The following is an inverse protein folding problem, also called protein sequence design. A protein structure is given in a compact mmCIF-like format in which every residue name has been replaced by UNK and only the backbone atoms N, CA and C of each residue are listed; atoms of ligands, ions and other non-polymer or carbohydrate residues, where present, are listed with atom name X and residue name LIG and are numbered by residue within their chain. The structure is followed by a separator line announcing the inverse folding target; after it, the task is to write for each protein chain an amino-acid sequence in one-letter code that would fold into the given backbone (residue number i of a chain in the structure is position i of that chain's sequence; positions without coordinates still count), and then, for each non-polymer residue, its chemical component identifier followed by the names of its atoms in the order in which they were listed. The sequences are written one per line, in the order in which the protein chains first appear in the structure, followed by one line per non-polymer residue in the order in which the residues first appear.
data_IF_285289152791
#
_entry.id   IF_285289152791
#
_cell.length_a   1.000
_cell.length_b   1.000
_cell.length_c   1.000
_cell.angle_alpha   90.00
_cell.angle_beta   90.00
_cell.angle_gamma   90.00
#
_symmetry.space_group_name_H-M   'P 1'
#
loop_
_entity.id
_entity.type
_entity.pdbx_description
1 polymer ?
#
# COMPACT_ATOMS: atom_id res chain seq x y z
N UNK A 1 -64.39 -41.06 46.74
CA UNK A 1 -64.03 -40.17 46.08
C UNK A 1 -62.40 -40.07 46.51
N UNK A 2 -62.16 -40.73 46.95
CA UNK A 2 -60.63 -40.64 47.69
C UNK A 2 -59.39 -41.14 46.83
N UNK A 3 -59.75 -42.07 46.36
CA UNK A 3 -59.37 -43.27 45.52
C UNK A 3 -58.34 -42.35 44.47
N UNK A 4 -59.30 -42.08 43.67
CA UNK A 4 -59.18 -41.46 42.12
C UNK A 4 -58.11 -40.35 42.13
N UNK A 5 -58.26 -39.38 43.09
CA UNK A 5 -57.51 -38.24 43.14
C UNK A 5 -55.79 -38.30 43.46
N UNK A 6 -55.22 -39.52 43.70
CA UNK A 6 -54.26 -40.23 43.99
C UNK A 6 -53.83 -40.30 42.77
N UNK A 7 -54.50 -41.05 42.00
CA UNK A 7 -53.74 -41.51 40.42
C UNK A 7 -53.94 -40.55 39.63
N UNK A 8 -53.90 -39.36 39.86
CA UNK A 8 -53.67 -38.42 38.88
C UNK A 8 -52.93 -37.35 39.07
N UNK A 9 -52.49 -37.29 40.39
CA UNK A 9 -51.03 -37.00 41.05
C UNK A 9 -50.14 -37.66 40.54
N UNK A 10 -50.12 -39.17 40.83
CA UNK A 10 -48.95 -39.64 40.96
C UNK A 10 -48.81 -39.65 38.82
N UNK A 11 -50.23 -39.71 37.86
CA UNK A 11 -49.68 -39.36 37.01
C UNK A 11 -48.87 -38.26 36.63
N UNK A 12 -49.35 -36.96 36.88
CA UNK A 12 -48.86 -36.01 36.95
C UNK A 12 -47.26 -35.76 36.67
N UNK A 13 -46.74 -36.67 38.37
CA UNK A 13 -45.86 -36.72 38.67
C UNK A 13 -44.30 -37.44 37.58
N UNK A 14 -44.76 -38.54 37.19
CA UNK A 14 -44.29 -39.34 35.86
C UNK A 14 -44.27 -38.47 34.90
N UNK A 15 -44.94 -37.44 34.77
CA UNK A 15 -45.36 -36.86 33.12
C UNK A 15 -43.61 -35.48 33.29
N UNK A 16 -43.74 -34.76 34.99
CA UNK A 16 -42.75 -33.76 35.26
C UNK A 16 -41.38 -34.69 34.97
N UNK A 17 -41.24 -36.02 36.16
CA UNK A 17 -39.96 -36.68 35.78
C UNK A 17 -39.51 -36.47 34.50
N UNK A 18 -40.58 -37.58 33.47
CA UNK A 18 -40.14 -37.65 32.38
C UNK A 18 -39.83 -36.31 31.63
N UNK A 19 -39.96 -35.27 31.50
CA UNK A 19 -39.84 -34.17 30.87
C UNK A 19 -38.66 -34.02 31.46
N UNK A 20 -37.79 -33.65 32.55
CA UNK A 20 -36.89 -33.37 33.42
C UNK A 20 -35.86 -34.56 32.23
N UNK A 21 -36.19 -35.61 32.39
CA UNK A 21 -35.51 -36.75 32.07
C UNK A 21 -34.83 -36.94 30.72
N UNK A 22 -36.08 -36.68 29.63
CA UNK A 22 -35.84 -36.27 28.63
C UNK A 22 -34.74 -35.02 27.93
N UNK A 23 -35.33 -33.96 28.93
CA UNK A 23 -34.41 -32.39 28.62
C UNK A 23 -32.80 -32.84 29.04
N UNK A 24 -32.39 -33.29 30.51
CA UNK A 24 -31.33 -33.83 31.10
C UNK A 24 -30.57 -34.68 29.91
N UNK A 25 -31.45 -35.61 29.56
CA UNK A 25 -31.05 -36.78 28.61
C UNK A 25 -30.24 -36.29 27.31
N UNK A 26 -30.95 -34.97 26.88
CA UNK A 26 -31.24 -34.45 25.67
C UNK A 26 -29.65 -33.78 25.65
N UNK A 27 -29.37 -33.24 27.04
CA UNK A 27 -27.83 -31.71 27.02
C UNK A 27 -27.37 -32.91 27.30
N UNK A 28 -26.56 -33.82 28.22
CA UNK A 28 -25.70 -34.64 28.83
C UNK A 28 -25.48 -35.70 28.16
N UNK A 29 -26.50 -36.78 27.84
CA UNK A 29 -26.42 -38.16 27.20
C UNK A 29 -26.03 -38.29 25.95
N UNK A 30 -27.06 -37.41 24.99
CA UNK A 30 -27.04 -37.21 23.61
C UNK A 30 -25.72 -36.87 22.99
N UNK A 31 -24.87 -35.99 23.69
CA UNK A 31 -23.95 -35.48 22.75
C UNK A 31 -22.05 -36.35 23.32
N UNK A 32 -22.58 -36.75 24.16
CA UNK A 32 -21.86 -38.47 24.89
C UNK A 32 -21.64 -39.64 24.09
N UNK A 33 -23.95 -39.74 23.63
CA UNK A 33 -23.62 -40.99 23.09
C UNK A 33 -23.33 -40.95 21.60
N UNK A 34 -23.52 -40.15 20.75
CA UNK A 34 -23.24 -39.47 19.39
C UNK A 34 -21.17 -39.88 18.81
N UNK A 35 -20.49 -40.06 20.25
CA UNK A 35 -19.41 -40.37 19.99
C UNK A 35 -19.14 -41.85 19.63
N UNK A 36 -19.96 -42.64 19.94
CA UNK A 36 -19.86 -43.96 20.01
C UNK A 36 -20.41 -44.33 18.24
N UNK A 37 -19.56 -45.03 17.56
CA UNK A 37 -19.18 -45.64 16.28
C UNK A 37 -20.81 -46.30 16.07
N UNK A 38 -21.31 -47.24 16.93
CA UNK A 38 -22.48 -47.66 16.07
C UNK A 38 -23.94 -47.12 16.20
N UNK A 39 -23.78 -45.92 16.88
CA UNK A 39 -24.68 -44.99 16.89
C UNK A 39 -25.21 -44.61 15.34
N UNK A 40 -24.06 -44.25 15.17
CA UNK A 40 -23.97 -43.69 13.67
C UNK A 40 -24.84 -43.98 12.60
N UNK A 41 -25.46 -45.56 12.89
CA UNK A 41 -26.19 -45.74 11.36
C UNK A 41 -27.66 -45.06 11.66
N UNK A 42 -27.85 -44.54 12.89
CA UNK A 42 -29.53 -44.31 13.43
C UNK A 42 -29.63 -42.67 12.79
N UNK A 43 -30.66 -42.27 11.89
CA UNK A 43 -31.34 -41.26 11.00
C UNK A 43 -31.69 -40.35 12.09
N UNK A 44 -32.07 -40.33 13.45
CA UNK A 44 -32.65 -39.45 14.36
C UNK A 44 -31.37 -39.07 15.14
N UNK A 45 -30.32 -40.03 14.98
CA UNK A 45 -28.97 -39.64 15.72
C UNK A 45 -27.73 -38.48 15.06
N UNK A 46 -28.20 -39.02 13.69
CA UNK A 46 -27.55 -38.18 12.74
C UNK A 46 -28.18 -36.30 12.76
N UNK A 47 -29.03 -36.00 12.40
CA UNK A 47 -29.87 -34.99 12.57
C UNK A 47 -29.38 -34.24 13.87
N UNK A 48 -28.94 -35.02 15.17
CA UNK A 48 -28.61 -34.02 16.21
C UNK A 48 -27.15 -33.24 16.04
N UNK A 49 -26.51 -33.95 15.36
CA UNK A 49 -24.90 -33.75 15.52
C UNK A 49 -24.60 -32.76 14.03
N UNK A 50 -25.72 -32.40 13.51
CA UNK A 50 -25.34 -32.03 12.07
C UNK A 50 -26.11 -30.28 12.46
N UNK A 51 -26.11 -29.66 13.21
CA UNK A 51 -26.13 -28.19 13.84
C UNK A 51 -24.66 -28.04 13.76
N UNK A 52 -24.01 -28.42 12.90
CA UNK A 52 -23.03 -27.33 12.61
C UNK A 52 -23.14 -26.25 12.42
N UNK A 53 -22.81 -25.00 12.77
CA UNK A 53 -22.65 -23.64 12.20
C UNK A 53 -21.58 -23.85 11.73
N UNK A 54 -21.79 -23.46 10.12
CA UNK A 54 -20.69 -23.17 9.18
C UNK A 54 -20.17 -22.06 9.33
N UNK A 55 -19.09 -21.94 10.19
CA UNK A 55 -18.02 -20.98 10.55
C UNK A 55 -17.50 -21.23 8.91
N UNK A 56 -17.91 -20.07 8.33
CA UNK A 56 -16.94 -19.92 7.05
C UNK A 56 -15.60 -19.64 7.66
N UNK A 57 -14.67 -20.43 7.44
CA UNK A 57 -13.18 -20.11 8.11
C UNK A 57 -12.54 -18.76 6.91
N UNK A 58 -12.82 -17.80 7.04
CA UNK A 58 -12.14 -16.84 6.22
C UNK A 58 -10.54 -17.30 6.73
N UNK A 59 -10.31 -17.77 5.41
CA UNK A 59 -8.36 -17.63 6.03
C UNK A 59 -8.23 -16.70 6.30
N UNK A 60 -7.85 -16.06 7.27
CA UNK A 60 -6.85 -14.42 8.08
C UNK A 60 -5.89 -15.02 8.17
N UNK A 61 -5.29 -14.82 6.83
CA UNK A 61 -3.86 -14.56 6.50
C UNK A 61 -3.78 -13.44 7.40
N UNK A 62 -3.11 -13.76 8.34
CA UNK A 62 -2.27 -13.09 9.36
C UNK A 62 -1.32 -12.70 9.19
N UNK A 63 -0.77 -11.35 7.97
CA UNK A 63 0.43 -11.37 7.33
C UNK A 63 0.40 -10.43 8.68
N UNK A 64 1.75 -10.07 9.68
CA UNK A 64 1.44 -9.04 11.13
C UNK A 64 2.05 -7.94 9.58
N UNK A 65 1.21 -7.04 10.24
CA UNK A 65 1.18 -5.45 9.15
C UNK A 65 2.62 -5.24 9.06
N UNK A 66 3.36 -5.24 10.36
CA UNK A 66 4.96 -5.10 10.29
C UNK A 66 5.30 -5.94 9.34
N UNK A 67 5.53 -6.97 8.99
CA UNK A 67 6.21 -8.29 7.70
C UNK A 67 5.58 -7.51 6.15
N UNK A 68 4.29 -6.95 6.43
CA UNK A 68 3.68 -6.53 4.96
C UNK A 68 4.48 -5.48 4.40
N UNK A 69 4.24 -4.67 5.49
CA UNK A 69 5.34 -2.68 5.70
C UNK A 69 6.83 -3.03 5.17
N UNK A 70 7.04 -3.54 6.01
CA UNK A 70 8.68 -4.49 5.64
C UNK A 70 9.26 -4.09 3.88
N UNK A 71 8.40 -5.30 3.78
CA UNK A 71 8.72 -5.49 2.10
C UNK A 71 7.53 -4.69 0.94
N UNK A 72 6.94 -3.92 1.71
CA UNK A 72 6.57 -2.96 1.13
C UNK A 72 7.52 -1.66 0.98
N UNK A 73 8.19 -1.59 1.48
CA UNK A 73 9.31 -0.61 2.06
C UNK A 73 10.25 -1.17 1.23
N UNK A 74 10.98 -2.27 1.63
CA UNK A 74 12.16 -2.97 0.88
C UNK A 74 12.14 -2.97 -0.54
N UNK A 75 11.08 -3.15 -1.41
CA UNK A 75 10.13 -3.25 -2.76
C UNK A 75 10.04 -1.77 -3.40
N UNK A 76 9.77 -0.95 -2.38
CA UNK A 76 9.80 0.58 -2.36
C UNK A 76 10.79 1.31 -3.27
N UNK A 77 11.83 1.04 -2.13
CA UNK A 77 13.19 1.45 -1.96
C UNK A 77 14.08 1.04 -3.45
N UNK A 78 13.52 -0.13 -4.03
CA UNK A 78 14.43 -0.48 -4.80
C UNK A 78 14.05 0.16 -5.83
N UNK A 79 12.96 0.70 -6.39
CA UNK A 79 12.66 1.75 -7.55
C UNK A 79 12.80 3.16 -7.16
N UNK A 80 13.38 4.16 -6.23
CA UNK A 80 13.59 5.05 -5.74
C UNK A 80 15.11 5.37 -6.64
N UNK A 81 15.11 6.52 -7.02
CA UNK A 81 16.43 6.72 -7.51
C UNK A 81 16.47 8.33 -7.30
N UNK A 82 17.84 8.90 -7.88
CA UNK A 82 18.11 10.60 -7.43
C UNK A 82 17.99 11.15 -8.69
N UNK A 83 17.54 12.50 -9.07
CA UNK A 83 17.05 13.09 -9.97
C UNK A 83 18.34 14.25 -9.97
N UNK A 84 19.00 14.98 -10.77
CA UNK A 84 20.13 16.12 -11.03
C UNK A 84 19.90 16.26 -11.71
N UNK A 85 19.33 18.09 -11.99
CA UNK A 85 19.68 18.44 -13.28
C UNK A 85 20.16 19.80 -13.45
N UNK A 86 21.31 19.92 -14.50
CA UNK A 86 22.95 20.81 -14.69
C UNK A 86 22.55 21.75 -15.73
N UNK A 87 23.47 22.69 -15.91
CA UNK A 87 23.30 23.80 -16.74
C UNK A 87 25.08 23.52 -16.87
N UNK A 88 25.78 23.27 -17.97
CA UNK A 88 26.96 23.58 -18.02
C UNK A 88 27.16 25.37 -18.80
N UNK A 89 28.48 25.60 -17.58
CA UNK A 89 28.53 27.22 -17.65
C UNK A 89 30.04 26.98 -18.44
N UNK A 90 30.44 28.34 -18.99
CA UNK A 90 31.44 28.39 -20.01
C UNK A 90 32.18 29.74 -18.80
N UNK A 91 33.07 28.91 -18.23
CA UNK A 91 34.00 30.27 -17.28
C UNK A 91 34.95 30.69 -18.42
N UNK A 92 34.83 31.84 -18.93
CA UNK A 92 35.68 32.25 -19.89
C UNK A 92 36.79 33.43 -19.28
N UNK A 93 38.05 33.10 -18.60
CA UNK A 93 39.00 34.02 -18.16
C UNK A 93 39.69 34.41 -19.30
N UNK A 94 40.04 35.72 -19.40
CA UNK A 94 41.04 36.32 -19.99
C UNK A 94 40.91 36.12 -21.60
N UNK A 95 39.62 36.09 -22.43
CA UNK A 95 39.15 35.74 -23.73
C UNK A 95 39.82 33.65 -23.85
N UNK A 96 40.11 33.02 -22.64
CA UNK A 96 40.12 31.96 -23.23
C UNK A 96 39.36 31.11 -21.87
N UNK A 97 38.21 29.74 -22.74
CA UNK A 97 37.97 29.43 -22.19
C UNK A 97 38.75 28.67 -20.89
N UNK A 98 38.38 28.52 -19.31
CA UNK A 98 39.99 27.47 -18.47
C UNK A 98 38.70 26.64 -17.64
N UNK A 99 37.58 26.86 -17.74
CA UNK A 99 36.36 25.81 -16.67
C UNK A 99 35.20 25.40 -16.96
N UNK A 100 35.15 24.48 -17.54
CA UNK A 100 33.49 23.81 -17.77
C UNK A 100 32.82 22.95 -16.15
N UNK A 101 31.69 23.89 -15.67
CA UNK A 101 31.75 23.68 -14.23
C UNK A 101 30.48 23.37 -14.29
N UNK A 102 29.79 21.99 -13.95
CA UNK A 102 28.46 21.81 -14.03
C UNK A 102 27.55 22.65 -13.17
N UNK A 103 26.54 23.45 -13.28
CA UNK A 103 25.49 24.35 -12.22
C UNK A 103 24.76 23.50 -11.77
N UNK A 104 24.22 22.92 -10.73
CA UNK A 104 23.18 22.25 -10.25
C UNK A 104 22.03 23.05 -10.00
N UNK A 105 20.77 23.22 -11.23
CA UNK A 105 19.86 23.77 -11.35
C UNK A 105 18.39 22.76 -10.38
N UNK A 106 18.79 21.99 -10.24
CA UNK A 106 17.19 21.10 -9.13
C UNK A 106 17.80 19.64 -9.31
N UNK A 107 17.72 19.56 -8.10
CA UNK A 107 17.99 17.93 -7.46
C UNK A 107 16.86 17.50 -6.33
N UNK A 108 16.49 16.48 -6.25
CA UNK A 108 15.46 15.73 -5.76
C UNK A 108 15.15 14.39 -5.99
N UNK A 109 14.31 13.64 -5.89
CA UNK A 109 13.78 11.94 -5.74
C UNK A 109 12.58 12.22 -7.52
N UNK A 110 13.70 10.51 -7.60
CA UNK A 110 12.42 10.03 -9.01
C UNK A 110 12.01 8.47 -8.93
N UNK A 111 11.53 7.97 -9.51
CA UNK A 111 11.31 6.62 -9.07
C UNK A 111 10.86 5.87 -10.70
N UNK A 112 11.40 4.76 -10.73
CA UNK A 112 11.10 4.00 -12.08
C UNK A 112 10.31 3.69 -11.96
N UNK A 113 9.02 4.32 -13.56
CA UNK A 113 7.46 3.54 -13.79
C UNK A 113 7.63 2.38 -14.27
N UNK A 114 8.56 1.98 -15.52
CA UNK A 114 8.60 0.93 -16.38
C UNK A 114 10.17 0.53 -16.04
N UNK A 115 10.09 -1.47 -16.44
CA UNK A 115 11.19 -2.28 -16.34
C UNK A 115 12.34 -1.81 -17.68
N UNK A 116 11.44 -1.34 -18.40
CA UNK A 116 12.75 -0.29 -19.95
C UNK A 116 12.67 0.63 -19.54
N UNK A 117 13.17 1.09 -18.55
CA UNK A 117 13.67 2.73 -18.02
C UNK A 117 12.89 3.76 -17.88
N UNK A 118 11.75 3.80 -17.97
CA UNK A 118 10.37 5.16 -18.00
C UNK A 118 10.64 5.56 -16.30
N UNK A 119 11.30 6.52 -16.04
CA UNK A 119 11.36 7.34 -14.62
C UNK A 119 9.96 8.35 -14.76
N UNK A 120 9.43 8.53 -13.42
CA UNK A 120 8.59 9.65 -13.08
C UNK A 120 9.33 10.39 -12.21
N UNK A 121 9.23 11.43 -12.30
CA UNK A 121 9.90 12.76 -11.23
C UNK A 121 9.06 14.07 -11.06
N UNK A 122 8.97 15.04 -10.24
CA UNK A 122 8.67 16.58 -10.62
C UNK A 122 9.06 17.25 -11.34
N UNK A 123 8.18 17.80 -11.90
CA UNK A 123 9.01 18.95 -12.85
C UNK A 123 9.34 19.79 -12.61
N UNK A 124 9.08 20.78 -11.29
CA UNK A 124 10.17 21.55 -10.58
C UNK A 124 11.58 21.35 -10.29
N UNK A 125 11.91 20.28 -10.60
CA UNK A 125 13.16 19.58 -10.69
C UNK A 125 14.16 19.89 -12.28
N UNK A 126 13.21 19.95 -12.78
CA UNK A 126 13.84 20.27 -14.30
C UNK A 126 13.25 21.41 -14.85
N UNK A 127 14.02 22.24 -14.06
CA UNK A 127 13.63 24.00 -14.76
C UNK A 127 13.87 23.96 -16.29
N UNK A 128 13.37 25.05 -16.72
CA UNK A 128 13.58 25.02 -18.70
C UNK A 128 14.91 25.21 -19.46
N UNK A 129 15.71 26.03 -17.99
CA UNK A 129 17.24 26.15 -18.45
C UNK A 129 18.21 25.18 -18.29
N UNK A 130 17.85 23.72 -18.09
CA UNK A 130 18.66 22.83 -17.40
C UNK A 130 19.34 22.12 -18.42
N UNK A 131 20.54 22.47 -19.00
CA UNK A 131 20.63 21.37 -20.47
C UNK A 131 20.96 19.87 -20.50
N UNK A 132 21.02 19.18 -19.36
CA UNK A 132 21.18 17.67 -19.14
C UNK A 132 20.41 17.51 -17.64
N UNK A 133 19.59 16.36 -17.40
CA UNK A 133 19.03 15.86 -16.61
C UNK A 133 19.84 14.25 -16.53
N UNK A 134 20.41 14.41 -15.14
CA UNK A 134 21.26 12.94 -14.84
C UNK A 134 20.51 12.22 -13.64
N UNK A 135 20.28 10.92 -14.09
CA UNK A 135 19.30 10.21 -12.99
C UNK A 135 20.59 8.93 -12.27
N UNK A 136 20.74 9.10 -10.78
CA UNK A 136 21.38 8.34 -9.95
C UNK A 136 20.52 7.61 -9.76
N UNK A 137 21.05 6.12 -9.93
CA UNK A 137 20.70 4.81 -10.05
C UNK A 137 22.46 3.81 -9.43
N UNK A 138 21.89 3.17 -8.36
CA UNK A 138 23.20 2.23 -7.30
C UNK A 138 24.16 3.11 -7.82
N UNK A 139 24.51 4.33 -7.46
CA UNK A 139 25.44 5.62 -7.24
C UNK A 139 26.22 5.80 -8.57
N UNK A 140 25.90 5.12 -10.01
CA UNK A 140 25.87 5.89 -11.20
C UNK A 140 24.82 6.67 -11.56
N UNK A 141 25.62 7.56 -12.06
CA UNK A 141 25.07 9.09 -12.96
C UNK A 141 24.81 8.41 -14.42
N UNK A 142 23.32 8.67 -14.93
CA UNK A 142 22.79 8.14 -16.67
C UNK A 142 22.17 9.47 -16.74
N UNK A 143 22.59 9.67 -18.02
CA UNK A 143 21.77 10.60 -18.38
C UNK A 143 20.16 10.60 -19.14
N UNK A 144 19.61 11.14 -18.75
CA UNK A 144 17.74 10.59 -18.85
C UNK A 144 17.71 11.79 -20.22
N UNK A 145 17.11 10.88 -21.12
CA UNK A 145 16.13 12.18 -22.08
C UNK A 145 14.54 12.14 -21.57
N UNK A 146 14.15 13.59 -21.69
CA UNK A 146 13.15 13.85 -21.12
C UNK A 146 11.56 13.66 -22.21
N UNK A 147 11.08 12.94 -21.95
CA UNK A 147 9.56 12.59 -22.91
C UNK A 147 8.79 13.61 -22.19
N UNK A 148 8.26 13.96 -21.61
CA UNK A 148 7.17 14.97 -21.23
C UNK A 148 7.12 15.88 -20.08
N UNK A 149 6.79 16.80 -19.91
CA UNK A 149 6.79 17.39 -19.05
C UNK A 149 5.29 18.23 -18.75
N UNK A 150 4.62 17.95 -17.54
CA UNK A 150 3.26 18.33 -17.37
C UNK A 150 3.28 19.37 -16.13
N UNK A 151 3.27 20.40 -16.73
CA UNK A 151 3.19 21.59 -15.71
C UNK A 151 2.07 21.93 -14.84
N UNK A 152 1.02 21.26 -15.13
CA UNK A 152 -0.37 21.16 -14.76
C UNK A 152 -0.54 20.59 -12.88
N UNK A 153 -0.20 19.11 -13.89
CA UNK A 153 0.33 17.93 -12.45
C UNK A 153 1.07 18.01 -12.02
N UNK A 154 2.09 18.94 -12.41
CA UNK A 154 3.56 19.00 -11.44
C UNK A 154 4.25 17.26 -11.62
N UNK A 155 4.15 16.73 -13.14
CA UNK A 155 4.72 15.82 -13.04
C UNK A 155 5.55 15.57 -14.51
N UNK A 156 6.62 15.12 -14.23
CA UNK A 156 7.80 14.65 -15.99
C UNK A 156 7.69 13.28 -15.77
N UNK A 157 8.12 12.92 -17.08
CA UNK A 157 8.17 11.90 -17.14
C UNK A 157 9.81 11.94 -18.12
N UNK A 158 10.57 10.93 -17.89
CA UNK A 158 11.91 10.55 -17.84
C UNK A 158 12.38 9.40 -18.70
N UNK A 159 13.21 9.10 -19.65
CA UNK A 159 13.56 7.81 -20.12
C UNK A 159 15.39 7.65 -19.78
N UNK A 160 15.66 6.51 -19.46
CA UNK A 160 16.81 5.86 -19.52
C UNK A 160 17.14 4.74 -20.42
N UNK A 161 18.17 4.55 -20.94
CA UNK A 161 18.63 3.16 -21.56
C UNK A 161 19.23 2.66 -20.61
N UNK A 162 18.27 1.92 -19.78
CA UNK A 162 18.24 0.30 -19.07
C UNK A 162 16.83 -0.30 -19.00
N UNK A 163 17.72 -1.54 -19.32
CA UNK A 163 16.06 -3.06 -18.82
C UNK A 163 16.37 -3.74 -17.57
N UNK A 164 15.43 -4.46 -17.68
CA UNK A 164 15.21 -5.49 -16.69
C UNK A 164 15.27 -4.55 -14.94
N UNK A 165 14.65 -3.40 -14.87
CA UNK A 165 14.36 -2.61 -13.68
C UNK A 165 13.77 -3.28 -13.25
N UNK A 166 13.34 -2.72 -11.83
CA UNK A 166 12.30 -3.20 -10.84
C UNK A 166 11.11 -1.96 -11.27
N UNK A 167 10.41 -3.02 -10.69
CA UNK A 167 8.72 -1.68 -10.73
C UNK A 167 7.77 -1.95 -10.01
N UNK A 168 7.15 -1.13 -9.69
CA UNK A 168 5.91 -1.41 -8.65
C UNK A 168 4.90 -1.28 -9.43
N UNK A 169 3.64 -1.73 -9.31
CA UNK A 169 2.15 -1.16 -9.32
C UNK A 169 1.55 0.06 -9.06
N UNK A 170 0.85 0.48 -9.68
CA UNK A 170 0.23 1.83 -9.52
C UNK A 170 -1.12 1.34 -9.13
N UNK A 171 -1.17 1.69 -7.99
CA UNK A 171 -2.78 1.70 -7.10
C UNK A 171 -4.06 1.91 -8.30
N UNK A 172 -4.88 1.08 -8.22
CA UNK A 172 -6.11 0.92 -8.88
C UNK A 172 -7.49 1.80 -8.05
N UNK A 173 -6.96 1.52 -6.49
CA UNK A 173 -7.94 2.05 -5.41
C UNK A 173 -7.82 3.70 -5.22
N UNK A 174 -8.76 4.08 -5.20
CA UNK A 174 -9.20 5.61 -4.36
C UNK A 174 -8.63 5.29 -2.55
N UNK A 175 -7.76 6.27 -2.99
CA UNK A 175 -7.07 6.89 -1.46
C UNK A 175 -8.35 6.73 -0.61
N UNK A 176 -8.57 6.17 0.94
CA UNK A 176 -9.49 6.96 1.80
C UNK A 176 -8.86 7.72 2.68
N UNK A 177 -9.94 8.55 3.13
CA UNK A 177 -9.93 9.21 4.69
C UNK A 177 -9.37 8.28 5.35
N UNK A 178 -7.84 9.24 6.25
CA UNK A 178 -7.41 8.32 7.44
C UNK A 178 -6.27 7.49 6.90
N UNK A 179 -6.43 6.66 5.58
CA UNK A 179 -5.76 5.53 4.98
C UNK A 179 -3.86 5.96 5.39
N UNK A 180 -3.41 5.41 5.78
CA UNK A 180 -1.53 5.59 5.82
C UNK A 180 -0.93 5.45 4.69
N UNK A 181 0.12 6.74 4.72
CA UNK A 181 0.36 6.33 3.34
C UNK A 181 2.14 6.38 3.48
N UNK A 182 2.89 5.81 2.94
CA UNK A 182 4.08 5.79 3.20
C UNK A 182 5.13 6.38 1.77
N UNK A 183 5.91 7.51 1.97
CA UNK A 183 6.90 8.04 0.75
C UNK A 183 8.21 7.52 1.36
N UNK A 184 8.56 7.46 0.17
CA UNK A 184 10.56 7.04 0.30
C UNK A 184 11.40 7.90 -0.79
N UNK A 185 11.93 8.98 -0.01
CA UNK A 185 12.29 9.74 -0.70
C UNK A 185 14.07 9.43 -0.72
N UNK A 186 15.11 9.88 -1.38
CA UNK A 186 16.63 9.92 -1.82
C UNK A 186 17.23 11.22 -1.54
N UNK A 187 17.98 11.39 -0.37
CA UNK A 187 18.34 12.94 0.23
C UNK A 187 19.95 12.96 -0.62
N UNK A 188 19.93 14.56 -1.29
CA UNK A 188 21.11 14.58 -1.97
C UNK A 188 22.01 14.77 -1.02
N UNK A 189 23.83 14.79 -1.19
CA UNK A 189 24.37 14.83 -2.44
C UNK A 189 24.24 12.66 -2.95
N UNK A 190 24.14 12.09 -1.91
CA UNK A 190 24.47 10.93 -2.32
C UNK A 190 23.32 9.79 -1.95
N UNK A 191 22.08 10.79 -2.75
CA UNK A 191 20.73 9.77 -2.35
C UNK A 191 20.73 8.74 -2.15
N UNK A 192 21.11 8.89 -0.25
CA UNK A 192 20.50 7.89 0.73
C UNK A 192 19.39 7.86 0.84
N UNK A 193 18.39 6.73 0.88
CA UNK A 193 16.87 6.75 1.20
C UNK A 193 16.99 6.88 2.09
N UNK A 194 15.63 7.61 2.39
CA UNK A 194 14.82 7.41 3.62
C UNK A 194 13.37 7.08 3.63
N UNK A 195 12.21 6.98 4.66
CA UNK A 195 11.20 6.73 4.66
C UNK A 195 10.19 7.57 5.24
N UNK A 196 9.18 8.28 4.97
CA UNK A 196 7.94 8.98 5.80
C UNK A 196 6.84 8.53 5.49
N UNK A 197 6.18 8.76 6.99
CA UNK A 197 4.98 8.36 6.91
C UNK A 197 3.15 9.23 7.27
N UNK A 198 2.48 9.36 6.63
CA UNK A 198 1.34 10.26 6.86
C UNK A 198 0.14 9.54 6.74
N UNK A 199 -0.22 10.53 7.44
CA UNK A 199 -1.97 10.02 6.56
C UNK A 199 -2.81 11.04 5.75
N UNK A 200 -3.60 10.33 5.25
CA UNK A 200 -4.33 10.72 4.33
C UNK A 200 -5.55 11.99 5.31
N UNK A 201 -5.35 13.18 5.02
CA UNK A 201 -6.02 14.01 5.80
C UNK A 201 -7.06 14.78 5.48
N UNK A 202 -6.70 14.59 3.40
CA UNK A 202 -8.27 14.83 3.03
C UNK A 202 -7.98 14.36 1.62
N UNK A 203 -9.03 14.02 1.03
CA UNK A 203 -8.79 13.26 -0.69
C UNK A 203 -9.40 13.90 -1.23
N UNK A 204 -10.41 14.53 -1.62
CA UNK A 204 -11.62 15.56 -2.28
C UNK A 204 -11.18 17.13 -1.69
N UNK A 205 -11.31 17.60 -3.02
CA UNK A 205 -10.66 17.74 -3.97
C UNK A 205 -9.60 17.56 -4.44
N UNK A 206 -8.52 17.64 -3.57
CA UNK A 206 -7.02 17.04 -3.49
C UNK A 206 -6.62 16.26 -2.28
N UNK A 207 -5.75 15.50 -2.65
CA UNK A 207 -4.83 14.33 -1.45
C UNK A 207 -3.95 15.52 -0.57
N UNK A 208 -4.58 15.89 0.71
CA UNK A 208 -3.50 16.43 1.49
C UNK A 208 -2.83 15.18 2.69
N UNK A 209 -1.67 15.18 2.36
CA UNK A 209 -0.64 14.67 3.49
C UNK A 209 0.18 15.25 3.96
N UNK A 210 1.05 15.38 5.14
CA UNK A 210 2.09 16.06 5.85
C UNK A 210 3.22 15.08 5.86
N UNK A 211 3.60 15.11 4.92
CA UNK A 211 5.43 14.78 4.59
C UNK A 211 6.55 15.53 4.85
N UNK A 212 7.51 15.46 5.74
CA UNK A 212 8.44 16.47 6.29
C UNK A 212 9.77 16.41 5.00
N UNK A 213 10.35 17.18 5.10
CA UNK A 213 11.32 17.82 4.61
C UNK A 213 11.24 18.15 3.27
N UNK A 214 12.13 18.75 2.69
CA UNK A 214 12.14 19.50 1.14
C UNK A 214 12.43 18.51 0.36
N UNK A 215 13.46 17.32 0.40
CA UNK A 215 14.08 16.41 -0.47
C UNK A 215 12.96 15.41 -0.95
N UNK A 216 12.18 15.69 0.04
CA UNK A 216 10.77 14.33 -0.22
C UNK A 216 10.89 14.94 -2.24
N UNK A 217 10.75 15.96 -2.37
CA UNK A 217 10.09 16.22 -4.01
C UNK A 217 10.51 15.08 -4.85
N UNK A 218 9.30 14.97 -5.68
CA UNK A 218 9.25 13.89 -6.49
C UNK A 218 9.33 12.53 -6.17
N UNK A 219 9.12 12.16 -5.23
CA UNK A 219 9.45 10.99 -4.46
C UNK A 219 8.03 10.27 -4.59
N UNK A 220 7.90 8.87 -4.81
CA UNK A 220 6.58 8.24 -4.81
C UNK A 220 5.94 7.80 -3.32
N UNK A 221 5.01 7.85 -3.49
CA UNK A 221 3.98 7.73 -2.39
C UNK A 221 3.12 6.22 -2.59
N UNK A 222 2.81 5.37 -1.22
CA UNK A 222 2.49 4.31 -1.79
C UNK A 222 1.86 3.92 -0.02
N UNK A 223 0.93 2.48 -1.23
CA UNK A 223 0.11 2.22 0.37
C UNK A 223 0.27 0.94 0.97
N UNK A 224 0.16 0.65 1.89
CA UNK A 224 0.62 -0.96 2.45
C UNK A 224 0.53 -2.11 2.00
N UNK A 225 0.48 -2.19 0.80
CA UNK A 225 0.21 -3.01 0.11
C UNK A 225 1.56 -3.16 -1.44
N UNK A 226 2.36 -1.80 -1.01
CA UNK A 226 3.46 -1.46 -2.25
C UNK A 226 2.82 -1.13 -3.53
N UNK A 227 1.85 -0.72 -3.38
CA UNK A 227 1.31 0.30 -4.85
C UNK A 227 1.26 1.73 -4.71
N UNK A 228 1.77 2.30 -5.82
CA UNK A 228 1.89 3.67 -5.53
C UNK A 228 0.74 4.36 -5.81
N UNK A 229 0.43 5.18 -5.07
CA UNK A 229 -0.53 5.75 -5.00
C UNK A 229 -0.45 7.21 -5.68
N UNK A 230 0.45 7.84 -5.57
CA UNK A 230 0.65 8.67 -6.14
C UNK A 230 2.45 9.68 -6.18
N UNK A 231 2.84 10.74 -6.36
CA UNK A 231 3.90 11.62 -6.24
C UNK A 231 3.76 13.02 -5.82
N UNK A 232 4.87 13.17 -4.56
CA UNK A 232 4.96 14.43 -4.14
C UNK A 232 5.28 15.57 -5.25
N UNK A 233 5.34 17.05 -4.85
CA UNK A 233 5.70 17.99 -5.71
C UNK A 233 5.91 18.98 -5.24
N UNK A 234 6.39 20.51 -5.69
CA UNK A 234 6.11 21.33 -4.94
C UNK A 234 5.50 22.27 -6.01
N UNK A 235 4.71 23.13 -5.98
CA UNK A 235 3.87 24.59 -6.40
C UNK A 235 5.40 25.56 -6.92
N UNK A 236 4.92 26.86 -7.43
CA UNK A 236 5.67 27.54 -7.68
C UNK A 236 5.77 28.43 -6.45
N UNK A 237 4.75 28.22 -5.50
CA UNK A 237 5.13 28.57 -4.08
C UNK A 237 5.78 28.39 -3.41
N UNK A 238 6.19 26.87 -3.26
CA UNK A 238 6.92 25.92 -2.73
C UNK A 238 5.79 24.93 -1.68
N UNK A 239 4.90 25.00 -2.00
CA UNK A 239 4.00 24.20 -0.97
C UNK A 239 3.76 22.98 -1.80
N UNK A 240 3.56 21.88 -1.57
CA UNK A 240 3.99 20.57 -1.36
C UNK A 240 2.19 20.23 -1.78
N UNK A 241 2.18 19.39 -3.34
CA UNK A 241 1.14 19.01 -3.75
C UNK A 241 1.47 17.56 -3.95
N UNK A 242 0.48 16.78 -4.08
CA UNK A 242 0.38 15.25 -4.58
C UNK A 242 -0.53 15.21 -5.64
N UNK A 243 -0.14 14.31 -7.46
CA UNK A 243 -0.31 14.12 -7.95
C UNK A 243 -0.67 12.40 -8.10
N UNK A 244 -2.22 12.07 -8.22
CA UNK A 244 -2.88 10.58 -7.77
C UNK A 244 -2.23 9.98 -9.12
N UNK A 245 -2.02 8.84 -8.90
CA UNK A 245 -1.90 7.66 -9.30
C UNK A 245 -2.61 7.30 -10.94
N UNK A 246 -3.98 7.81 -11.03
CA UNK A 246 -4.50 7.68 -12.19
C UNK A 246 -4.23 8.77 -13.03
N UNK A 247 -3.65 10.15 -12.52
CA UNK A 247 -3.41 11.48 -13.31
C UNK A 247 -1.69 11.13 -13.94
N UNK A 248 -1.09 10.30 -13.52
CA UNK A 248 -0.19 9.50 -13.82
C UNK A 248 0.06 8.47 -14.54
N UNK A 249 -1.08 8.01 -15.04
CA UNK A 249 -1.04 6.61 -15.71
C UNK A 249 -1.89 7.38 -16.61
N UNK A 250 -2.65 8.47 -16.86
CA UNK A 250 -3.04 9.38 -18.57
C UNK A 250 -2.14 9.92 -18.94
N UNK A 251 -0.80 10.34 -18.29
CA UNK A 251 0.27 10.82 -18.95
C UNK A 251 1.51 9.73 -19.54
N UNK A 252 1.55 8.25 -18.91
CA UNK A 252 2.11 7.42 -19.61
C UNK A 252 1.36 6.60 -20.89
N UNK A 253 0.11 7.06 -21.71
CA UNK A 253 -0.46 6.73 -22.44
C UNK A 253 -0.11 7.80 -23.34
#
# INVERSE_FOLDING_TARGET
MAIAKNKFINLGLMFVLGGIGGILGCQLLFPWLAGFSFLKNIDWIKNIGERTTVINRTERIVITENEALGDAIEKGSGIVLGIVSERTEKIIAKKKITLEKPEILGQGTGFIASSDGLIITAQNLIPDSAQKVLVVLGGRQIEAEIKKIDKASGVAVLKINENNLPVLPFSNNEVKLGEQLYLIGAKSPDFNKFVDVSIAKQVSPILVADFAGKEIIGSPIFNIKGEIVGINWADSLGEAKITLSAAIKELLK
#
